data_IF_700634450507
#
_entry.id   IF_700634450507
#
_cell.length_a   1.000
_cell.length_b   1.000
_cell.length_c   1.000
_cell.angle_alpha   90.00
_cell.angle_beta   90.00
_cell.angle_gamma   90.00
#
_symmetry.space_group_name_H-M   'P 1'
#
loop_
_entity.id
_entity.type
_entity.pdbx_description
1 polymer ?
#
# COMPACT_ATOMS: atom_id res chain seq x y z
N UNK A 1 -23.35 0.49 52.83
CA UNK A 1 -22.05 0.39 51.41
C UNK A 1 -21.43 -1.19 51.23
N UNK A 2 -21.90 -1.33 50.44
CA UNK A 2 -20.92 -2.67 50.35
C UNK A 2 -20.09 -2.63 49.28
N UNK A 3 -18.46 -1.88 50.11
CA UNK A 3 -17.43 -2.36 48.89
C UNK A 3 -17.23 -3.85 48.33
N UNK A 4 -17.35 -3.46 47.02
CA UNK A 4 -16.65 -5.03 45.83
C UNK A 4 -15.58 -4.99 45.84
N UNK A 5 -15.15 -5.69 47.16
CA UNK A 5 -13.24 -6.02 47.00
C UNK A 5 -13.18 -7.21 45.59
N UNK A 6 -12.93 -6.48 44.80
CA UNK A 6 -12.47 -7.16 43.25
C UNK A 6 -11.48 -8.22 43.97
N UNK A 7 -11.33 -9.69 43.90
CA UNK A 7 -10.62 -10.75 44.89
C UNK A 7 -8.90 -10.21 43.32
N UNK A 8 -8.01 -10.77 44.14
CA UNK A 8 -7.11 -10.88 43.64
C UNK A 8 -6.38 -11.25 42.28
N UNK A 9 -7.00 -12.39 41.97
CA UNK A 9 -6.73 -13.09 40.72
C UNK A 9 -7.37 -12.40 39.50
N UNK A 10 -7.98 -11.56 39.73
CA UNK A 10 -9.47 -10.99 38.96
C UNK A 10 -8.08 -9.57 38.83
N UNK A 11 -7.67 -9.13 39.76
CA UNK A 11 -6.93 -7.75 39.46
C UNK A 11 -5.76 -8.33 38.64
N UNK A 12 -4.73 -9.42 39.18
CA UNK A 12 -3.86 -9.97 38.03
C UNK A 12 -4.06 -10.40 36.72
N UNK A 13 -4.99 -10.66 36.84
CA UNK A 13 -5.80 -11.44 34.94
C UNK A 13 -6.26 -9.87 34.29
N UNK A 14 -6.50 -9.02 35.12
CA UNK A 14 -6.41 -7.78 34.42
C UNK A 14 -5.83 -7.32 34.55
N UNK A 15 -4.62 -6.94 35.04
CA UNK A 15 -2.98 -6.42 35.14
C UNK A 15 -2.24 -7.17 33.77
N UNK A 16 -2.51 -8.34 33.60
CA UNK A 16 -1.89 -9.16 32.73
C UNK A 16 -2.30 -8.76 31.36
N UNK A 17 -4.05 -9.05 31.53
CA UNK A 17 -4.50 -8.51 30.06
C UNK A 17 -3.55 -7.42 29.48
N UNK A 18 -4.40 -6.32 30.51
CA UNK A 18 -3.52 -4.86 30.05
C UNK A 18 -1.93 -4.58 29.78
N UNK A 19 -1.38 -5.46 30.53
CA UNK A 19 0.56 -5.35 29.94
C UNK A 19 0.58 -6.39 28.96
N UNK A 20 -0.44 -7.28 28.12
CA UNK A 20 -0.35 -8.02 27.11
C UNK A 20 -1.07 -7.43 26.17
N UNK A 21 -1.84 -6.15 26.34
CA UNK A 21 -2.50 -5.80 25.34
C UNK A 21 -1.85 -4.50 24.91
N UNK A 22 -0.66 -3.86 25.96
CA UNK A 22 0.07 -2.59 25.71
C UNK A 22 1.53 -2.76 25.19
N UNK A 23 2.22 -4.28 24.82
CA UNK A 23 3.18 -4.83 24.37
C UNK A 23 2.68 -5.28 22.98
N UNK A 24 1.71 -5.00 22.50
CA UNK A 24 0.86 -5.78 20.99
C UNK A 24 0.52 -4.30 20.41
N UNK A 25 0.73 -3.29 20.86
CA UNK A 25 0.07 -2.34 20.12
C UNK A 25 1.23 -1.17 19.46
N UNK A 26 0.63 -0.67 18.37
CA UNK A 26 1.88 0.07 17.84
C UNK A 26 2.33 1.07 18.22
N UNK A 27 1.88 1.75 19.32
CA UNK A 27 2.22 3.08 20.15
C UNK A 27 2.71 2.48 21.11
N UNK A 28 3.30 1.22 21.54
CA UNK A 28 4.71 0.81 22.40
C UNK A 28 5.70 1.38 21.73
N UNK A 29 6.75 1.71 22.99
CA UNK A 29 7.64 2.31 22.46
C UNK A 29 8.71 1.38 21.30
N UNK A 30 9.25 0.14 21.86
CA UNK A 30 9.85 -0.90 21.10
C UNK A 30 9.23 -1.06 19.89
N UNK A 31 7.86 -1.56 19.87
CA UNK A 31 7.18 -1.80 18.26
C UNK A 31 6.97 -0.54 17.52
N UNK A 32 7.23 0.46 18.25
CA UNK A 32 7.65 1.71 17.47
C UNK A 32 8.37 1.81 16.76
N UNK A 33 9.69 1.27 17.44
CA UNK A 33 10.91 1.39 16.65
C UNK A 33 11.28 0.43 15.83
N UNK A 34 10.38 -0.95 16.29
CA UNK A 34 10.08 -1.98 14.89
C UNK A 34 9.58 -1.35 13.55
N UNK A 35 8.32 -0.83 14.07
CA UNK A 35 7.24 -0.41 13.16
C UNK A 35 8.13 0.63 12.25
N UNK A 36 8.76 1.27 12.73
CA UNK A 36 9.43 2.50 11.89
C UNK A 36 10.82 2.26 10.91
N UNK A 37 10.84 0.94 11.36
CA UNK A 37 12.14 0.57 10.00
C UNK A 37 11.80 -0.60 9.37
N UNK A 38 10.82 -1.25 9.70
CA UNK A 38 10.04 -2.97 9.29
C UNK A 38 8.99 -2.30 8.23
N UNK A 39 7.90 -1.33 8.40
CA UNK A 39 7.23 -0.97 7.54
C UNK A 39 7.63 -0.29 6.15
N UNK A 40 8.67 0.38 5.89
CA UNK A 40 9.31 0.88 4.58
C UNK A 40 10.86 0.80 4.34
N UNK A 41 11.75 0.35 5.66
CA UNK A 41 13.23 0.83 5.18
C UNK A 41 13.71 -0.32 4.79
N UNK A 42 13.03 -1.51 4.51
CA UNK A 42 13.88 -3.00 4.06
C UNK A 42 13.83 -2.78 3.24
N UNK A 43 14.63 -1.91 1.88
CA UNK A 43 14.61 -2.33 0.23
C UNK A 43 14.87 -3.12 -0.20
N UNK A 44 14.50 -3.67 -1.26
CA UNK A 44 14.40 -4.56 -2.23
C UNK A 44 14.83 -6.21 -1.41
N UNK A 45 15.70 -6.59 -1.96
CA UNK A 45 15.66 -8.30 -1.47
C UNK A 45 17.11 -8.39 -0.28
N UNK A 46 16.52 -8.92 0.61
CA UNK A 46 17.97 -8.80 1.69
C UNK A 46 18.00 -10.56 2.44
N UNK A 47 18.77 -11.55 2.57
CA UNK A 47 19.36 -12.74 3.01
C UNK A 47 18.29 -12.90 4.31
N UNK A 48 18.55 -12.06 5.37
CA UNK A 48 17.82 -12.10 6.93
C UNK A 48 17.77 -10.41 6.97
N UNK A 49 16.43 -10.24 6.79
CA UNK A 49 15.51 -9.06 6.75
C UNK A 49 15.20 -9.10 8.38
N UNK A 50 15.29 -10.01 9.17
CA UNK A 50 14.42 -9.39 10.65
C UNK A 50 16.10 -8.92 11.50
N UNK A 51 17.52 -9.62 10.72
CA UNK A 51 18.33 -9.06 11.37
C UNK A 51 18.63 -7.68 11.35
N UNK A 52 18.30 -7.34 9.94
CA UNK A 52 18.59 -5.93 9.31
C UNK A 52 17.63 -5.48 10.49
N UNK A 53 16.15 -5.34 10.47
CA UNK A 53 15.52 -4.54 11.48
C UNK A 53 15.79 -4.30 12.47
N UNK A 54 16.83 -5.61 13.12
CA UNK A 54 16.97 -5.50 14.45
C UNK A 54 18.55 -4.64 14.40
N UNK A 55 19.48 -4.37 13.50
CA UNK A 55 20.47 -3.65 13.44
C UNK A 55 19.92 -2.39 13.08
N UNK A 56 18.42 -1.97 12.27
CA UNK A 56 18.50 -0.64 12.30
C UNK A 56 17.49 0.15 13.34
N UNK A 57 16.88 -0.69 14.22
CA UNK A 57 15.96 -0.43 15.30
C UNK A 57 16.71 -0.19 16.50
N UNK A 58 18.45 -0.89 16.44
CA UNK A 58 18.89 -0.63 17.10
C UNK A 58 18.70 -2.01 18.70
N UNK A 59 17.64 -2.52 18.35
CA UNK A 59 17.10 -3.70 19.09
C UNK A 59 17.56 -4.90 18.99
N UNK A 60 17.79 -6.39 19.95
CA UNK A 60 18.74 -7.73 19.43
C UNK A 60 17.16 -8.19 18.85
N UNK A 61 17.95 -9.14 17.38
CA UNK A 61 16.54 -10.02 17.10
C UNK A 61 16.11 -10.49 17.45
N UNK A 62 15.88 -11.67 18.49
CA UNK A 62 15.03 -11.91 19.25
C UNK A 62 13.96 -11.77 19.64
N UNK A 63 14.11 -10.32 20.41
CA UNK A 63 13.10 -9.11 20.89
C UNK A 63 12.18 -8.65 19.40
N UNK A 64 13.00 -8.33 18.30
CA UNK A 64 12.33 -8.09 16.91
C UNK A 64 11.37 -9.37 16.32
N UNK A 65 11.97 -10.27 16.45
CA UNK A 65 11.16 -11.41 16.10
C UNK A 65 9.35 -11.56 17.08
N UNK A 66 10.10 -11.95 18.31
CA UNK A 66 8.99 -11.62 19.38
C UNK A 66 8.32 -10.76 19.51
N UNK A 67 8.12 -9.49 18.72
CA UNK A 67 7.32 -8.33 19.10
C UNK A 67 6.41 -8.57 17.65
N UNK A 68 7.16 -8.41 16.82
CA UNK A 68 6.76 -9.13 15.77
C UNK A 68 5.47 -10.08 15.16
N UNK A 69 5.86 -11.53 15.86
CA UNK A 69 5.02 -12.49 16.00
C UNK A 69 4.04 -11.71 17.18
N UNK A 70 4.02 -11.31 18.25
CA UNK A 70 2.98 -10.86 19.01
C UNK A 70 2.05 -10.53 17.70
N UNK A 71 2.48 -8.86 17.77
CA UNK A 71 1.88 -7.94 16.84
C UNK A 71 1.44 -9.01 15.91
N UNK A 72 1.45 -9.91 14.73
CA UNK A 72 1.01 -10.38 13.87
C UNK A 72 -0.48 -11.23 14.68
N UNK A 73 -0.57 -12.00 15.98
CA UNK A 73 -1.18 -12.74 16.32
C UNK A 73 -2.50 -11.85 16.42
N UNK A 74 -2.73 -10.84 17.38
CA UNK A 74 -3.29 -9.96 17.64
C UNK A 74 -4.21 -9.30 16.11
N UNK A 75 -3.15 -9.07 15.23
CA UNK A 75 -3.85 -8.10 14.08
C UNK A 75 -3.47 -6.74 13.86
N UNK A 76 -2.50 -6.10 14.97
CA UNK A 76 -1.77 -4.80 14.61
C UNK A 76 -0.33 -5.17 13.75
N UNK A 77 0.27 -5.71 13.17
CA UNK A 77 -0.09 -5.88 11.67
C UNK A 77 -0.39 -6.97 11.34
N UNK A 78 -0.71 -7.03 10.39
CA UNK A 78 -1.94 -7.82 9.25
C UNK A 78 -1.17 -8.53 8.40
N UNK A 79 0.23 -8.49 8.35
CA UNK A 79 0.72 -9.35 7.10
C UNK A 79 2.38 -9.13 7.33
N UNK A 80 2.87 -9.83 6.79
CA UNK A 80 4.44 -9.51 6.96
C UNK A 80 5.13 -10.41 5.65
N UNK A 81 5.68 -9.87 4.68
CA UNK A 81 6.14 -10.24 3.03
C UNK A 81 7.20 -9.16 2.63
N UNK A 82 7.56 -10.07 1.55
CA UNK A 82 8.25 -9.20 0.38
C UNK A 82 7.66 -8.75 -0.50
N UNK A 83 7.60 -7.84 -0.86
CA UNK A 83 6.97 -6.83 -1.69
C UNK A 83 7.55 -6.91 -3.11
N UNK A 84 6.33 -7.07 -4.14
CA UNK A 84 6.93 -6.76 -5.68
C UNK A 84 6.38 -5.19 -5.73
N UNK A 85 7.53 -4.97 -7.37
CA UNK A 85 7.19 -3.70 -8.23
C UNK A 85 6.56 -4.79 -9.42
N UNK A 86 5.22 -5.18 -8.83
CA UNK A 86 3.99 -5.51 -9.34
C UNK A 86 3.73 -4.81 -11.02
N UNK A 87 3.64 -3.69 -11.15
CA UNK A 87 3.94 -2.88 -12.26
C UNK A 87 4.85 -3.26 -13.30
N UNK A 88 5.81 -3.94 -12.92
CA UNK A 88 6.68 -4.14 -13.93
C UNK A 88 6.85 -6.08 -14.62
N UNK A 89 5.69 -6.63 -13.52
CA UNK A 89 4.88 -8.08 -13.63
C UNK A 89 3.48 -8.22 -14.89
N UNK A 90 2.99 -6.80 -14.30
CA UNK A 90 1.04 -6.86 -15.19
C UNK A 90 1.18 -5.72 -15.18
N UNK A 91 0.48 -5.29 -16.50
CA UNK A 91 -0.05 -3.85 -17.13
C UNK A 91 -1.35 -3.32 -15.78
N UNK A 92 -1.28 -2.46 -15.28
CA UNK A 92 -1.97 -2.00 -13.86
C UNK A 92 -2.86 -0.54 -14.27
N UNK A 93 -3.59 -0.01 -13.94
CA UNK A 93 -4.23 1.18 -13.41
C UNK A 93 -4.76 1.74 -12.25
N UNK A 94 -4.42 2.79 -11.64
CA UNK A 94 -5.69 3.10 -10.82
C UNK A 94 -7.28 3.50 -12.05
N UNK A 95 -8.11 3.04 -11.31
CA UNK A 95 -9.45 3.00 -12.42
C UNK A 95 -10.36 3.72 -11.20
N UNK A 96 -11.00 4.91 -11.85
CA UNK A 96 -12.12 5.66 -11.50
C UNK A 96 -13.34 4.76 -12.12
N UNK A 97 -14.47 4.57 -10.96
CA UNK A 97 -15.85 4.24 -11.91
C UNK A 97 -16.66 5.23 -11.40
N UNK A 98 -17.75 5.46 -12.72
CA UNK A 98 -19.27 6.03 -12.61
C UNK A 98 -19.84 5.27 -12.53
N UNK A 99 -20.49 4.82 -11.14
CA UNK A 99 -21.42 3.66 -10.99
C UNK A 99 -22.88 4.35 -10.00
N UNK A 100 -23.42 4.17 -10.38
CA UNK A 100 -25.07 4.82 -9.84
C UNK A 100 -24.84 4.99 -8.22
N UNK A 101 -25.96 5.39 -7.44
CA UNK A 101 -25.39 5.63 -6.09
C UNK A 101 -26.22 4.74 -5.15
N UNK A 102 -27.00 3.57 -6.20
CA UNK A 102 -27.69 2.44 -5.23
C UNK A 102 -27.14 0.91 -5.61
N UNK A 103 -26.05 1.21 -7.03
CA UNK A 103 -25.63 -0.03 -7.03
C UNK A 103 -24.08 0.26 -6.34
N UNK A 104 -23.77 1.11 -5.47
CA UNK A 104 -21.93 1.62 -4.99
C UNK A 104 -21.76 0.85 -4.52
N UNK A 105 -22.07 -0.03 -3.21
CA UNK A 105 -22.03 -0.90 -2.23
C UNK A 105 -21.86 -2.14 -2.87
N UNK A 106 -23.00 -2.47 -4.10
CA UNK A 106 -23.01 -4.05 -4.42
C UNK A 106 -21.38 -4.37 -5.44
N UNK A 107 -21.31 -3.00 -6.18
CA UNK A 107 -19.91 -2.81 -7.11
C UNK A 107 -19.01 -2.89 -6.37
N UNK A 108 -18.36 -2.08 -5.10
CA UNK A 108 -17.85 -2.39 -3.93
C UNK A 108 -17.29 -3.76 -4.00
N UNK A 109 -18.22 -4.47 -3.41
CA UNK A 109 -18.07 -5.77 -2.31
C UNK A 109 -18.05 -6.96 -3.93
N UNK A 110 -18.51 -6.40 -5.57
CA UNK A 110 -18.20 -7.20 -6.59
C UNK A 110 -16.61 -7.18 -7.03
N UNK A 111 -16.74 -6.30 -6.92
CA UNK A 111 -14.58 -5.33 -7.43
C UNK A 111 -13.88 -6.63 -6.06
N UNK A 112 -14.06 -6.37 -5.31
CA UNK A 112 -13.50 -6.68 -3.69
C UNK A 112 -13.44 -8.28 -3.74
N UNK A 113 -14.53 -9.25 -4.05
CA UNK A 113 -14.84 -10.46 -3.33
C UNK A 113 -14.24 -11.19 -4.62
N UNK A 114 -15.16 -10.88 -6.18
CA UNK A 114 -15.41 -11.36 -7.21
C UNK A 114 -14.24 -10.92 -8.13
N UNK A 115 -13.24 -10.09 -8.51
CA UNK A 115 -12.53 -9.78 -9.03
C UNK A 115 -11.41 -10.45 -8.21
N UNK A 116 -10.22 -11.19 -8.63
CA UNK A 116 -9.03 -11.00 -7.77
C UNK A 116 -7.73 -10.08 -8.94
N UNK A 117 -8.12 -9.46 -9.26
CA UNK A 117 -7.33 -8.47 -10.30
C UNK A 117 -7.31 -6.88 -9.19
N UNK A 118 -8.56 -7.24 -8.35
CA UNK A 118 -8.98 -5.55 -7.92
C UNK A 118 -8.03 -5.56 -6.63
N UNK A 119 -6.79 -4.76 -6.62
CA UNK A 119 -5.93 -5.31 -5.16
C UNK A 119 -6.30 -4.00 -4.26
N UNK A 120 -6.57 -2.68 -4.07
CA UNK A 120 -7.43 -1.69 -3.21
C UNK A 120 -8.80 -1.70 -3.93
N UNK A 121 -10.11 -1.80 -3.22
CA UNK A 121 -10.97 -1.23 -3.76
C UNK A 121 -11.19 0.02 -2.75
N UNK A 122 -12.13 1.28 -3.19
CA UNK A 122 -12.12 2.20 -2.22
C UNK A 122 -13.13 3.12 -2.98
N UNK A 123 -14.49 3.57 -1.89
CA UNK A 123 -15.45 4.45 -2.41
C UNK A 123 -14.96 5.87 -1.98
N UNK A 124 -14.59 6.65 -2.70
CA UNK A 124 -14.44 8.19 -2.79
C UNK A 124 -15.21 9.55 -2.45
N UNK A 125 -15.12 10.39 -1.99
CA UNK A 125 -15.67 11.41 -1.82
C UNK A 125 -15.11 12.78 -1.80
N UNK A 126 -15.68 14.18 -1.94
CA UNK A 126 -15.14 15.19 -2.16
C UNK A 126 -15.98 16.15 -1.88
N UNK A 127 -15.12 16.92 -1.11
CA UNK A 127 -15.54 18.40 -0.11
C UNK A 127 -16.56 19.23 -0.86
N UNK A 128 -16.72 19.24 -2.10
CA UNK A 128 -17.58 20.34 -2.78
C UNK A 128 -17.42 19.62 -4.26
N UNK A 129 -19.23 19.20 -5.08
CA UNK A 129 -18.66 18.75 -6.30
C UNK A 129 -17.49 19.84 -7.09
N UNK A 130 -16.62 18.79 -7.49
CA UNK A 130 -15.13 18.72 -8.47
C UNK A 130 -15.20 18.01 -9.48
N UNK A 131 -14.34 18.52 -10.52
CA UNK A 131 -14.07 17.46 -12.06
C UNK A 131 -13.60 16.61 -11.26
N UNK A 132 -14.67 15.02 -11.92
CA UNK A 132 -14.19 13.87 -11.47
C UNK A 132 -15.21 13.13 -9.93
N UNK A 133 -15.85 14.46 -9.50
CA UNK A 133 -16.61 13.32 -8.24
C UNK A 133 -17.21 12.88 -8.76
N UNK A 134 -18.54 12.48 -9.47
CA UNK A 134 -19.20 11.65 -9.80
C UNK A 134 -18.80 10.13 -9.69
N UNK A 135 -17.40 10.03 -9.86
CA UNK A 135 -16.72 8.62 -10.01
C UNK A 135 -16.60 8.58 -8.42
N UNK A 136 -16.98 7.69 -7.70
CA UNK A 136 -16.98 7.04 -6.46
C UNK A 136 -16.39 6.22 -6.00
N UNK A 137 -16.34 4.86 -6.74
CA UNK A 137 -15.90 3.85 -6.73
C UNK A 137 -14.35 3.98 -7.59
N UNK A 138 -13.21 3.42 -6.69
CA UNK A 138 -11.81 3.47 -7.22
C UNK A 138 -11.50 2.17 -6.72
N UNK A 139 -10.34 1.23 -7.84
CA UNK A 139 -9.62 0.52 -8.06
C UNK A 139 -8.35 0.27 -8.54
N UNK A 140 -7.82 -0.15 -7.73
CA UNK A 140 -6.40 -0.21 -8.02
C UNK A 140 -6.49 -2.02 -9.30
N UNK A 141 -6.24 -2.37 -10.19
CA UNK A 141 -6.39 -3.10 -11.29
C UNK A 141 -4.63 -3.61 -11.78
N UNK A 142 -4.73 -5.06 -11.68
CA UNK A 142 -3.46 -5.64 -12.87
C UNK A 142 -4.15 -6.75 -13.77
N UNK A 143 -3.76 -6.54 -14.66
CA UNK A 143 -4.48 -7.52 -15.61
C UNK A 143 -2.88 -8.41 -16.34
N UNK A 144 -2.71 -9.35 -15.72
CA UNK A 144 -1.61 -10.66 -16.36
C UNK A 144 -1.17 -10.30 -17.72
N UNK A 145 -0.05 -10.47 -18.17
CA UNK A 145 0.53 -10.69 -19.49
C UNK A 145 -0.07 -11.04 -20.34
N UNK A 146 -0.29 -11.05 -22.00
CA UNK A 146 -1.33 -11.48 -22.96
C UNK A 146 -2.36 -11.33 -22.69
N UNK A 147 -2.89 -10.51 -21.87
CA UNK A 147 -4.71 -9.83 -21.47
C UNK A 147 -4.72 -8.55 -21.62
N UNK A 148 -5.87 -7.57 -22.27
CA UNK A 148 -6.11 -6.55 -22.48
C UNK A 148 -6.63 -6.12 -20.66
N UNK A 149 -6.16 -4.73 -20.41
CA UNK A 149 -6.45 -3.87 -19.47
C UNK A 149 -7.97 -3.16 -19.95
N UNK A 150 -8.03 -2.75 -20.85
CA UNK A 150 -9.68 -1.72 -21.13
C UNK A 150 -10.60 -3.34 -21.40
N UNK A 151 -10.08 -4.42 -22.03
CA UNK A 151 -11.44 -5.39 -21.99
C UNK A 151 -11.95 -6.09 -20.66
N UNK A 152 -10.65 -5.53 -19.88
CA UNK A 152 -11.20 -6.01 -18.25
C UNK A 152 -11.64 -5.26 -17.86
N UNK A 153 -11.09 -4.11 -17.55
CA UNK A 153 -12.43 -2.70 -17.08
C UNK A 153 -13.94 -2.94 -17.72
N UNK A 154 -13.81 -2.88 -18.83
CA UNK A 154 -15.10 -3.08 -19.84
C UNK A 154 -15.62 -4.12 -19.20
N UNK A 155 -15.64 -5.02 -19.00
CA UNK A 155 -16.18 -6.51 -18.41
C UNK A 155 -16.59 -6.16 -17.57
N UNK A 156 -15.23 -5.65 -16.23
CA UNK A 156 -15.99 -5.37 -14.67
C UNK A 156 -17.03 -4.18 -14.85
N UNK A 157 -17.01 -3.04 -15.75
CA UNK A 157 -17.98 -1.84 -15.82
C UNK A 157 -19.49 -2.87 -15.79
N UNK A 158 -19.16 -3.75 -17.48
CA UNK A 158 -20.72 -4.06 -17.72
C UNK A 158 -21.76 -4.83 -16.69
N UNK A 159 -20.58 -5.84 -15.72
CA UNK A 159 -20.94 -6.80 -13.99
C UNK A 159 -21.30 -6.01 -13.21
N UNK A 160 -20.82 -4.79 -12.84
CA UNK A 160 -21.50 -3.81 -11.29
C UNK A 160 -22.74 -2.90 -12.27
N UNK A 161 -22.99 -2.79 -13.90
CA UNK A 161 -23.73 -1.97 -14.28
C UNK A 161 -23.12 -0.25 -13.80
N UNK A 162 -22.03 -0.46 -14.06
CA UNK A 162 -20.90 1.20 -14.57
C UNK A 162 -21.69 1.82 -15.32
N UNK A 163 -22.03 3.09 -15.45
CA UNK A 163 -21.78 4.11 -16.44
C UNK A 163 -20.62 4.46 -17.32
N UNK A 164 -19.56 5.08 -17.04
CA UNK A 164 -18.47 4.68 -17.24
C UNK A 164 -17.27 4.60 -16.44
N UNK A 165 -15.92 4.24 -17.22
CA UNK A 165 -14.63 3.83 -16.23
C UNK A 165 -13.33 5.09 -16.96
N UNK A 166 -13.02 5.30 -16.23
CA UNK A 166 -11.36 5.94 -16.61
C UNK A 166 -10.45 5.23 -16.03
N UNK A 167 -9.46 4.40 -16.72
CA UNK A 167 -8.52 4.15 -16.88
C UNK A 167 -7.18 4.79 -16.62
N UNK A 168 -6.10 4.96 -15.53
CA UNK A 168 -5.00 5.71 -15.38
C UNK A 168 -3.80 4.89 -14.97
N UNK A 169 -3.04 4.68 -16.14
CA UNK A 169 -2.08 3.74 -16.05
C UNK A 169 -0.90 4.63 -15.34
N UNK A 170 0.57 4.05 -14.69
CA UNK A 170 1.15 4.80 -14.20
C UNK A 170 2.30 5.47 -15.31
N UNK A 171 2.56 6.43 -15.74
CA UNK A 171 3.79 6.82 -16.54
C UNK A 171 5.13 6.76 -15.61
N UNK A 172 4.83 7.28 -14.25
CA UNK A 172 6.44 7.20 -13.77
C UNK A 172 5.69 6.72 -12.16
N UNK A 173 6.47 6.70 -10.70
CA UNK A 173 6.52 6.37 -9.71
C UNK A 173 6.93 7.68 -9.17
N UNK A 174 7.04 8.18 -7.95
CA UNK A 174 8.03 9.06 -7.76
C UNK A 174 7.93 8.93 -5.93
N UNK A 175 7.05 8.38 -5.37
CA UNK A 175 6.84 7.83 -4.25
C UNK A 175 6.19 6.41 -3.82
N UNK A 176 6.82 5.45 -3.74
CA UNK A 176 6.20 4.17 -3.28
C UNK A 176 6.94 3.93 -1.37
N UNK A 177 5.92 4.07 -0.26
CA UNK A 177 5.97 3.84 0.71
C UNK A 177 4.87 3.69 1.83
N UNK A 178 5.34 3.08 3.10
CA UNK A 178 3.98 3.16 3.99
C UNK A 178 3.93 3.57 5.14
N UNK A 179 5.15 3.48 5.70
CA UNK A 179 5.70 3.70 7.32
C UNK A 179 5.03 5.12 8.02
N UNK A 180 3.60 4.44 8.29
CA UNK A 180 2.57 5.24 9.01
C UNK A 180 3.49 5.87 10.59
N UNK A 181 3.76 4.56 11.16
CA UNK A 181 4.20 4.81 12.32
C UNK A 181 5.24 6.28 12.43
N UNK A 182 6.14 5.90 11.31
CA UNK A 182 7.64 7.00 11.22
C UNK A 182 7.03 8.97 11.00
N UNK A 183 5.77 8.44 10.17
CA UNK A 183 5.04 9.63 9.58
C UNK A 183 4.42 10.39 10.42
N UNK A 184 3.84 9.51 12.04
CA UNK A 184 3.37 10.13 13.06
C UNK A 184 3.75 11.56 13.69
N UNK A 185 5.42 11.90 13.64
CA UNK A 185 6.26 13.15 14.19
C UNK A 185 6.43 13.75 13.18
N UNK A 186 6.06 13.88 11.92
CA UNK A 186 6.46 14.55 10.74
C UNK A 186 6.05 16.34 10.62
N UNK A 187 7.13 17.17 10.49
CA UNK A 187 5.93 18.64 10.93
C UNK A 187 5.61 18.94 9.18
N UNK A 188 4.64 20.22 9.50
CA UNK A 188 3.70 19.77 8.15
C UNK A 188 4.44 20.66 7.11
N UNK A 189 4.67 19.99 5.32
CA UNK A 189 5.89 20.45 5.05
C UNK A 189 6.37 19.27 4.43
N UNK A 190 7.16 18.43 5.32
CA UNK A 190 8.24 18.16 5.59
C UNK A 190 8.44 17.23 4.07
N UNK A 191 10.19 17.06 3.83
CA UNK A 191 10.52 17.01 2.42
C UNK A 191 11.82 16.18 2.39
N UNK A 192 12.11 15.45 1.51
CA UNK A 192 13.87 14.98 1.70
C UNK A 192 14.30 16.50 0.94
N UNK A 193 16.01 16.10 1.15
CA UNK A 193 16.35 17.41 0.99
C UNK A 193 16.84 17.41 -0.37
N UNK A 194 16.37 15.88 -1.75
CA UNK A 194 16.78 15.95 -2.82
C UNK A 194 15.31 15.79 -4.06
N UNK A 195 14.91 16.52 -5.22
CA UNK A 195 13.76 15.66 -5.45
C UNK A 195 13.70 14.20 -5.91
N UNK A 196 12.37 13.51 -5.44
CA UNK A 196 12.39 12.32 -5.84
C UNK A 196 12.69 11.57 -7.14
N UNK A 197 13.61 11.14 -7.24
CA UNK A 197 13.72 10.16 -8.39
C UNK A 197 12.36 9.49 -9.26
N UNK A 198 12.44 9.46 -10.44
CA UNK A 198 11.11 8.75 -11.10
C UNK A 198 11.73 7.18 -11.31
N UNK A 199 10.77 6.13 -10.41
CA UNK A 199 10.79 4.80 -11.23
C UNK A 199 9.51 4.37 -12.50
N UNK A 200 10.58 4.36 -13.48
CA UNK A 200 9.73 3.54 -14.35
C UNK A 200 8.82 2.50 -14.62
N UNK A 201 8.05 2.29 -15.10
CA UNK A 201 7.31 1.34 -15.10
C UNK A 201 7.70 0.29 -16.48
N UNK A 202 8.28 -0.50 -16.27
CA UNK A 202 8.79 -1.74 -17.66
C UNK A 202 8.38 -3.05 -17.45
N UNK A 203 7.49 -3.58 -18.38
CA UNK A 203 7.23 -5.00 -18.68
C UNK A 203 8.91 -5.82 -18.36
N UNK A 204 8.36 -6.85 -17.54
CA UNK A 204 10.08 -7.67 -17.71
C UNK A 204 9.67 -9.29 -17.44
N UNK A 205 10.14 -9.29 -18.58
CA UNK A 205 9.55 -11.63 -18.95
C UNK A 205 10.54 -11.98 -17.92
N UNK A 206 9.91 -12.81 -17.19
CA UNK A 206 10.57 -14.35 -16.30
C UNK A 206 10.43 -15.35 -16.65
N UNK A 207 11.60 -15.89 -16.90
CA UNK A 207 11.62 -17.24 -16.82
C UNK A 207 11.21 -18.30 -15.97
N UNK A 208 10.99 -19.41 -16.25
CA UNK A 208 9.97 -20.61 -15.08
C UNK A 208 10.19 -20.96 -13.75
N UNK A 209 12.04 -20.81 -14.22
CA UNK A 209 12.54 -20.85 -12.40
C UNK A 209 12.21 -19.03 -11.67
N UNK A 210 12.40 -18.21 -12.88
CA UNK A 210 12.27 -16.78 -11.50
C UNK A 210 10.98 -16.22 -11.30
N UNK A 211 9.56 -17.31 -11.56
CA UNK A 211 8.51 -17.35 -11.75
C UNK A 211 8.03 -18.20 -10.19
N UNK A 212 8.95 -19.08 -10.46
CA UNK A 212 8.64 -20.10 -9.09
C UNK A 212 9.38 -19.15 -8.04
N UNK A 213 10.86 -18.82 -7.78
CA UNK A 213 10.70 -18.07 -6.95
C UNK A 213 10.10 -16.97 -6.23
N UNK A 214 9.77 -16.13 -7.17
CA UNK A 214 8.94 -14.75 -7.14
C UNK A 214 7.44 -15.24 -6.00
N UNK A 215 6.81 -16.18 -6.90
CA UNK A 215 5.87 -16.82 -6.01
C UNK A 215 6.10 -17.35 -4.18
N UNK A 216 7.06 -17.84 -4.83
CA UNK A 216 7.47 -18.54 -3.43
C UNK A 216 7.52 -17.10 -2.35
N UNK A 217 8.66 -16.22 -2.74
CA UNK A 217 8.99 -14.42 -2.22
C UNK A 217 7.63 -13.86 -1.89
N UNK A 218 6.56 -14.01 -2.48
CA UNK A 218 5.26 -13.03 -3.01
C UNK A 218 4.50 -13.41 -1.52
N UNK A 219 4.35 -14.92 -1.03
CA UNK A 219 3.84 -15.67 -0.02
C UNK A 219 3.67 -14.57 1.23
N UNK A 220 2.60 -14.51 2.16
CA UNK A 220 2.99 -13.84 3.31
C UNK A 220 3.55 -14.95 4.31
N UNK A 221 4.20 -14.55 5.44
CA UNK A 221 4.67 -15.44 5.81
C UNK A 221 3.36 -15.75 7.37
N UNK A 222 3.76 -16.94 7.74
CA UNK A 222 2.95 -17.07 8.80
C UNK A 222 3.53 -16.83 9.95
N UNK A 223 2.91 -17.26 11.07
CA UNK A 223 3.69 -17.08 12.73
C UNK A 223 4.98 -17.58 12.66
N UNK A 224 5.10 -18.81 11.91
CA UNK A 224 6.03 -19.87 12.75
C UNK A 224 7.03 -19.78 11.69
N UNK A 225 6.70 -18.86 10.62
CA UNK A 225 7.82 -18.58 9.51
C UNK A 225 8.71 -17.42 10.18
N UNK A 226 8.11 -16.65 10.86
CA UNK A 226 8.51 -15.03 11.98
C UNK A 226 9.99 -15.48 12.85
N UNK A 227 10.96 -16.29 12.14
CA UNK A 227 12.18 -16.97 12.57
C UNK A 227 13.57 -16.42 11.72
N UNK A 228 14.91 -16.16 12.85
CA UNK A 228 15.96 -16.48 11.88
C UNK A 228 16.05 -17.26 10.26
N UNK A 229 16.40 -16.94 9.99
CA UNK A 229 16.53 -17.34 7.88
C UNK A 229 15.51 -17.66 7.41
N UNK A 230 14.43 -16.74 7.33
CA UNK A 230 12.67 -17.07 7.13
C UNK A 230 12.76 -17.79 6.03
N UNK A 231 14.04 -17.68 4.68
CA UNK A 231 14.13 -17.82 3.34
C UNK A 231 14.01 -19.76 3.23
N UNK A 232 14.53 -20.32 4.00
CA UNK A 232 14.67 -21.90 4.11
C UNK A 232 13.55 -22.34 3.50
N UNK A 233 11.96 -21.74 4.51
CA UNK A 233 10.95 -22.42 3.68
C UNK A 233 10.59 -22.49 2.67
N UNK A 234 11.22 -21.25 1.98
CA UNK A 234 10.72 -20.99 1.18
C UNK A 234 11.51 -21.56 -0.26
N UNK A 235 12.63 -21.55 -0.19
CA UNK A 235 13.55 -22.35 -0.90
C UNK A 235 13.09 -23.87 -1.52
N UNK A 236 12.74 -24.27 0.14
CA UNK A 236 11.89 -25.50 -0.07
C UNK A 236 11.31 -25.92 -0.57
N UNK A 237 10.12 -24.88 -0.63
CA UNK A 237 8.72 -24.88 -1.30
C UNK A 237 9.08 -24.72 -2.96
N UNK A 238 10.05 -23.97 -3.37
CA UNK A 238 10.66 -23.83 -4.63
C UNK A 238 10.98 -25.33 -5.13
N UNK A 239 10.90 -26.20 -4.38
CA UNK A 239 12.31 -27.47 -4.82
C UNK A 239 13.88 -26.48 -4.86
N UNK A 240 14.63 -25.44 -4.27
CA UNK A 240 15.63 -25.25 -4.66
C UNK A 240 16.38 -25.42 -3.55
N UNK A 241 17.67 -25.58 -3.49
CA UNK A 241 19.01 -24.98 -2.72
C UNK A 241 18.94 -23.77 -2.38
N UNK A 242 19.06 -23.63 -0.75
CA UNK A 242 19.01 -22.08 -0.70
C UNK A 242 19.36 -21.04 -1.43
N UNK A 243 21.13 -20.93 -1.42
CA UNK A 243 21.99 -20.62 -2.36
C UNK A 243 21.26 -20.37 -3.73
N UNK A 244 20.77 -21.22 -4.40
CA UNK A 244 20.10 -21.03 -5.68
C UNK A 244 19.43 -20.18 -5.58
N UNK A 245 18.27 -20.41 -4.49
CA UNK A 245 17.45 -19.41 -4.51
C UNK A 245 17.25 -18.11 -3.86
N UNK A 246 18.64 -17.45 -3.58
CA UNK A 246 19.26 -16.66 -3.25
C UNK A 246 19.83 -16.20 -4.38
N UNK A 247 20.62 -16.66 -5.11
CA UNK A 247 21.34 -16.21 -6.50
C UNK A 247 19.97 -15.74 -7.45
N UNK A 248 18.38 -16.45 -7.43
CA UNK A 248 17.49 -16.28 -8.42
C UNK A 248 16.66 -15.12 -7.54
N UNK A 249 16.72 -14.79 -6.09
CA UNK A 249 16.08 -13.80 -5.83
C UNK A 249 16.56 -12.47 -5.84
N UNK A 250 18.20 -12.44 -6.21
CA UNK A 250 19.01 -11.57 -6.12
C UNK A 250 19.20 -10.64 -7.98
N UNK A 251 18.99 -11.90 -8.57
CA UNK A 251 18.69 -11.70 -10.22
C UNK A 251 17.59 -10.53 -9.70
N UNK A 252 16.04 -10.92 -9.79
CA UNK A 252 14.88 -10.63 -9.47
C UNK A 252 15.41 -8.85 -8.91
N UNK A 253 16.10 -8.67 -8.20
CA UNK A 253 16.12 -7.93 -7.27
C UNK A 253 16.70 -6.63 -8.44
N UNK A 254 17.79 -6.91 -9.22
CA UNK A 254 18.48 -6.52 -10.14
C UNK A 254 18.05 -5.62 -11.03
N UNK A 255 16.53 -7.15 -11.35
CA UNK A 255 15.66 -6.97 -12.73
C UNK A 255 14.69 -5.45 -12.18
N UNK A 256 14.60 -5.12 -10.98
CA UNK A 256 14.11 -4.31 -10.16
C UNK A 256 12.07 -4.94 -9.95
N UNK A 257 12.30 -5.68 -10.03
CA UNK A 257 11.37 -6.54 -9.50
C UNK A 257 10.68 -6.91 -8.17
N UNK A 258 11.82 -6.42 -7.54
CA UNK A 258 11.55 -7.00 -5.87
C UNK A 258 11.45 -5.21 -5.37
N UNK A 259 10.42 -4.97 -4.63
CA UNK A 259 10.13 -3.75 -3.66
C UNK A 259 10.71 -4.21 -2.43
N UNK A 260 10.43 -4.01 -0.86
CA UNK A 260 10.88 -4.38 0.06
C UNK A 260 9.96 -5.37 0.95
N UNK A 261 11.14 -5.48 1.48
CA UNK A 261 10.69 -6.69 2.63
C UNK A 261 10.02 -5.62 3.87
N UNK A 262 8.46 -6.18 4.57
CA UNK A 262 7.86 -4.73 5.08
C UNK A 262 6.75 -5.70 5.86
N UNK A 263 6.83 -5.59 7.22
CA UNK A 263 5.49 -5.62 7.94
C UNK A 263 4.43 -4.44 7.95
N UNK A 264 2.97 -4.70 7.24
CA UNK A 264 1.91 -4.32 7.50
C UNK A 264 1.32 -3.90 8.22
N UNK A 265 1.23 -2.61 8.85
CA UNK A 265 0.47 -2.49 10.19
C UNK A 265 -1.03 -2.60 9.45
N UNK A 266 -1.79 -2.83 10.89
CA UNK A 266 -3.70 -2.68 10.62
C UNK A 266 -3.95 -1.05 10.27
N UNK A 267 -4.11 -0.42 9.88
CA UNK A 267 -4.12 1.48 9.49
C UNK A 267 -5.60 1.63 9.34
N UNK A 268 -6.63 1.13 8.91
CA UNK A 268 -7.84 1.41 8.55
C UNK A 268 -9.05 0.96 9.89
N UNK A 269 -8.28 -0.29 10.50
CA UNK A 269 -9.06 -0.54 11.34
C UNK A 269 -8.62 -0.46 13.08
N UNK A 270 -9.42 -0.34 13.75
CA UNK A 270 -8.90 0.15 15.46
C UNK A 270 -8.19 -1.07 15.88
N UNK A 271 -7.44 -1.05 16.59
CA UNK A 271 -7.00 -2.03 17.21
C UNK A 271 -7.59 -2.82 18.58
N UNK A 272 -7.54 -3.97 19.04
CA UNK A 272 -8.22 -4.45 20.31
C UNK A 272 -8.46 -3.43 21.07
N UNK A 273 -7.56 -2.51 21.45
CA UNK A 273 -7.18 -1.11 21.94
C UNK A 273 -8.46 0.28 22.31
N UNK A 274 -8.74 -0.15 20.49
CA UNK A 274 -9.35 1.25 19.91
C UNK A 274 -8.75 1.90 19.36
N UNK A 275 -7.46 2.12 19.16
CA UNK A 275 -6.47 2.67 18.91
C UNK A 275 -6.37 2.65 17.14
N UNK A 276 -6.42 3.90 16.67
CA UNK A 276 -6.45 3.95 14.64
C UNK A 276 -4.82 4.70 14.73
N UNK A 277 -4.05 3.92 13.43
CA UNK A 277 -3.10 4.46 13.02
C UNK A 277 -3.58 5.86 11.92
N UNK A 278 -4.72 5.23 11.48
CA UNK A 278 -5.27 6.96 10.57
C UNK A 278 -6.67 7.19 10.46
N UNK A 279 -7.14 7.56 10.00
CA UNK A 279 -8.42 8.07 10.25
C UNK A 279 -8.74 8.24 8.50
N UNK A 280 -7.75 9.59 8.04
CA UNK A 280 -8.66 10.29 6.56
C UNK A 280 -7.46 9.70 5.22
N UNK A 281 -7.80 9.67 4.22
CA UNK A 281 -6.97 8.64 3.29
C UNK A 281 -7.74 9.86 2.06
N UNK A 282 -6.28 10.81 2.08
CA UNK A 282 -6.43 12.05 1.11
C UNK A 282 -5.75 11.47 -0.27
N UNK A 283 -6.72 11.48 -1.55
CA UNK A 283 -6.01 11.27 -3.32
C UNK A 283 -6.03 12.80 -3.39
N UNK A 284 -4.45 13.10 -3.16
CA UNK A 284 -4.28 14.64 -4.18
C UNK A 284 -4.43 14.68 -5.12
N UNK A 285 -4.41 15.72 -6.16
CA UNK A 285 -4.64 15.84 -7.21
C UNK A 285 -3.73 16.74 -7.71
N UNK A 286 -3.14 17.26 -9.29
CA UNK A 286 -2.40 18.12 -9.66
C UNK A 286 -2.60 18.08 -11.13
N UNK A 287 -2.94 18.89 -11.96
CA UNK A 287 -3.08 19.51 -13.44
C UNK A 287 -1.88 20.45 -13.18
N UNK A 288 -0.87 19.63 -13.66
CA UNK A 288 0.40 20.40 -14.71
C UNK A 288 0.35 20.44 -16.20
N UNK A 289 0.94 21.73 -16.58
CA UNK A 289 0.96 21.99 -18.04
C UNK A 289 1.86 20.71 -18.55
N UNK A 290 1.76 20.45 -20.29
CA UNK A 290 2.39 19.19 -20.50
C UNK A 290 3.89 19.50 -20.49
N UNK A 291 4.81 18.33 -19.95
CA UNK A 291 5.83 18.56 -20.11
C UNK A 291 7.29 18.17 -18.95
N UNK A 292 6.00 19.06 -17.93
CA UNK A 292 6.56 19.76 -16.45
C UNK A 292 5.92 18.10 -15.42
N UNK A 293 5.23 17.22 -16.23
CA UNK A 293 4.57 16.20 -14.91
C UNK A 293 6.00 15.39 -14.41
N UNK A 294 6.96 15.35 -15.11
CA UNK A 294 8.44 14.80 -14.55
C UNK A 294 9.28 15.70 -13.40
N UNK A 295 9.31 16.59 -13.56
CA UNK A 295 9.56 17.96 -12.12
C UNK A 295 8.58 18.34 -11.06
N UNK A 296 7.45 18.09 -11.57
CA UNK A 296 5.84 17.95 -10.68
C UNK A 296 6.59 16.84 -9.49
N UNK A 297 6.60 16.02 -10.31
CA UNK A 297 6.21 14.39 -9.90
C UNK A 297 6.99 14.21 -9.02
N UNK A 298 8.36 14.74 -9.28
CA UNK A 298 9.58 14.68 -8.39
C UNK A 298 9.56 15.52 -7.00
N UNK A 299 9.26 17.10 -7.41
CA UNK A 299 8.97 17.96 -6.05
C UNK A 299 7.89 17.48 -5.19
N UNK A 300 6.61 16.85 -5.91
CA UNK A 300 5.63 16.47 -5.35
C UNK A 300 6.28 15.07 -4.35
N UNK A 301 6.53 14.25 -4.69
CA UNK A 301 6.97 12.77 -3.98
C UNK A 301 8.06 12.85 -3.19
N UNK A 302 9.01 14.00 -3.42
CA UNK A 302 10.08 14.17 -2.21
C UNK A 302 9.68 14.62 -0.29
N UNK A 303 7.90 14.86 -0.64
CA UNK A 303 7.07 15.44 0.32
C UNK A 303 6.93 13.80 1.42
N UNK A 304 7.68 14.04 2.87
CA UNK A 304 7.75 12.56 3.91
C UNK A 304 6.09 12.12 4.08
N UNK A 305 4.96 13.42 3.96
CA UNK A 305 3.79 13.05 4.37
C UNK A 305 3.05 11.84 3.27
N UNK A 306 3.94 12.09 2.19
CA UNK A 306 2.82 11.19 0.93
C UNK A 306 3.84 9.65 1.26
N UNK A 307 2.83 8.82 1.02
CA UNK A 307 2.86 7.46 1.19
C UNK A 307 3.01 6.76 -0.95
N UNK A 308 2.90 7.73 -1.07
CA UNK A 308 2.78 7.21 -3.23
C UNK A 308 2.43 8.69 -3.48
N UNK A 309 3.26 8.83 -4.30
CA UNK A 309 3.04 9.85 -5.82
C UNK A 309 3.35 8.93 -7.06
N UNK A 310 1.92 9.49 -8.39
CA UNK A 310 2.46 8.67 -9.60
C UNK A 310 2.21 10.01 -10.54
N UNK A 311 2.86 10.03 -11.75
CA UNK A 311 2.33 10.44 -13.29
C UNK A 311 1.20 9.57 -13.80
N UNK A 312 -0.11 9.85 -14.06
CA UNK A 312 -1.04 9.53 -14.39
C UNK A 312 -1.91 10.50 -14.66
N UNK A 313 -2.24 9.86 -16.26
CA UNK A 313 -3.53 11.12 -16.89
C UNK A 313 -4.70 10.48 -16.65
N UNK A 314 -5.66 11.74 -16.30
CA UNK A 314 -7.27 11.08 -16.00
C UNK A 314 -8.07 11.63 -16.32
N UNK A 315 -7.25 12.91 -17.85
CA UNK A 315 -8.61 13.43 -18.99
C UNK A 315 -9.64 14.11 -18.56
N UNK A 316 -9.71 15.22 -19.25
CA UNK A 316 -10.27 16.26 -19.10
C UNK A 316 -11.61 16.34 -17.85
N UNK A 317 -12.27 15.13 -17.99
CA UNK A 317 -13.24 14.50 -16.42
C UNK A 317 -12.79 14.80 -15.30
N UNK A 318 -11.54 14.81 -14.94
CA UNK A 318 -10.61 15.24 -13.59
C UNK A 318 -10.07 16.77 -13.72
N UNK A 319 -10.12 17.44 -15.06
CA UNK A 319 -9.63 18.71 -15.09
C UNK A 319 -8.16 18.55 -15.31
N UNK A 320 -8.04 17.54 -16.51
CA UNK A 320 -6.45 16.94 -16.72
C UNK A 320 -5.61 16.61 -15.90
N UNK A 321 -5.61 16.30 -14.79
CA UNK A 321 -4.91 15.93 -13.79
C UNK A 321 -4.09 14.99 -14.08
N UNK A 322 -2.81 15.06 -13.54
CA UNK A 322 -1.47 14.01 -14.27
C UNK A 322 -0.65 14.00 -12.90
N UNK A 323 -0.79 14.02 -11.85
CA UNK A 323 -0.27 13.94 -10.64
C UNK A 323 -0.97 13.87 -9.70
N UNK A 324 -0.27 12.82 -8.89
CA UNK A 324 -1.92 11.77 -8.13
C UNK A 324 -0.56 11.69 -6.88
N UNK A 325 -1.35 11.97 -5.75
CA UNK A 325 -0.27 11.37 -4.52
C UNK A 325 -1.44 10.88 -3.31
N UNK A 326 -0.96 9.89 -2.58
CA UNK A 326 -1.85 9.80 -1.16
C UNK A 326 -0.90 10.15 0.08
N UNK A 327 -1.80 10.80 1.17
CA UNK A 327 -1.54 11.02 2.30
C UNK A 327 -2.27 10.14 3.08
N UNK A 328 -1.79 9.77 4.39
CA UNK A 328 -2.85 9.24 5.65
C UNK A 328 -2.59 10.09 6.56
N UNK A 329 -3.94 10.12 7.53
CA UNK A 329 -3.55 11.20 8.82
C UNK A 329 -4.27 10.44 9.76
N UNK A 330 -4.62 11.25 10.79
CA UNK A 330 -5.83 10.98 11.79
C UNK A 330 -6.59 12.10 11.49
N UNK A 331 -5.92 13.40 11.34
CA UNK A 331 -6.60 15.09 11.02
C UNK A 331 -6.66 15.10 9.71
N UNK A 332 -7.78 15.90 9.13
CA UNK A 332 -8.22 16.38 8.06
C UNK A 332 -7.49 17.49 7.84
N UNK A 333 -7.46 18.51 8.51
CA UNK A 333 -7.13 19.43 8.60
C UNK A 333 -5.67 19.83 8.62
N UNK A 334 -4.63 18.91 8.77
CA UNK A 334 -3.55 18.40 8.96
C UNK A 334 -2.99 18.21 7.42
N UNK A 335 -4.10 17.01 6.83
CA UNK A 335 -3.31 16.68 5.81
C UNK A 335 -4.01 17.50 4.53
N UNK A 336 -4.35 18.71 4.92
CA UNK A 336 -5.36 19.86 3.95
C UNK A 336 -3.70 20.52 4.18
N UNK A 337 -3.91 21.22 4.96
CA UNK A 337 -2.02 22.01 5.33
C UNK A 337 -0.80 21.60 4.67
N UNK A 338 -0.60 20.36 4.89
CA UNK A 338 0.37 19.98 4.14
C UNK A 338 0.21 19.66 2.97
N UNK A 339 -1.25 19.53 2.20
CA UNK A 339 -1.58 19.88 0.46
C UNK A 339 -1.09 21.07 0.35
N UNK A 340 -1.10 22.45 0.91
CA UNK A 340 -0.85 23.37 0.60
C UNK A 340 0.30 23.83 0.91
N UNK A 341 1.10 23.26 1.98
CA UNK A 341 2.57 23.62 2.19
C UNK A 341 2.89 22.97 0.44
N UNK A 342 2.64 21.92 -0.28
CA UNK A 342 3.19 21.07 -1.54
C UNK A 342 2.59 21.89 -2.52
N UNK A 343 1.55 22.65 -2.62
CA UNK A 343 1.24 23.51 -3.66
C UNK A 343 1.88 24.91 -3.40
N UNK A 344 2.38 25.67 -2.34
CA UNK A 344 3.82 26.64 -2.07
C UNK A 344 4.68 26.25 -2.82
N UNK A 345 5.13 25.12 -2.73
CA UNK A 345 6.30 24.34 -2.92
C UNK A 345 6.19 24.10 -4.84
N UNK A 346 5.30 23.34 -5.14
CA UNK A 346 5.13 24.02 -6.60
C UNK A 346 5.13 25.05 -7.22
N UNK A 347 4.28 26.10 -6.93
CA UNK A 347 5.04 27.42 -7.44
C UNK A 347 6.02 29.07 -6.88
N UNK A 348 6.95 27.82 -5.37
CA UNK A 348 8.23 28.16 -5.83
C UNK A 348 9.29 27.55 -6.44
N UNK A 349 8.92 26.49 -6.90
CA UNK A 349 9.75 25.70 -8.02
C UNK A 349 9.08 26.52 -9.54
N UNK A 350 8.57 27.46 -9.25
CA UNK A 350 8.17 27.50 -10.78
C UNK A 350 7.13 27.11 -11.70
N UNK A 351 6.66 25.71 -10.96
CA UNK A 351 5.38 24.96 -11.26
C UNK A 351 3.95 25.14 -11.44
N UNK A 352 3.51 25.62 -12.72
CA UNK A 352 2.23 26.12 -12.65
C UNK A 352 1.46 25.07 -12.67
N UNK A 353 0.08 25.04 -11.51
CA UNK A 353 -0.78 24.43 -11.19
C UNK A 353 -2.57 25.01 -11.26
N UNK A 354 -2.58 23.90 -12.62
CA UNK A 354 -4.17 24.60 -13.34
C UNK A 354 -5.47 24.13 -13.02
N UNK A 355 -5.36 23.07 -11.63
CA UNK A 355 -6.01 22.12 -11.14
C UNK A 355 -5.47 21.52 -10.41
N UNK A 356 -6.58 21.63 -9.02
CA UNK A 356 -5.79 20.57 -7.79
C UNK A 356 -7.46 20.65 -7.01
N UNK A 357 -6.82 19.07 -6.67
CA UNK A 357 -8.60 18.37 -5.76
C UNK A 357 -7.77 17.40 -4.68
N UNK A 358 -9.00 17.35 -3.80
CA UNK A 358 -8.60 15.81 -3.04
C UNK A 358 -10.01 15.08 -2.89
N UNK A 359 -10.00 13.63 -2.80
CA UNK A 359 -10.53 12.42 -3.17
C UNK A 359 -10.04 11.89 -1.94
N UNK A 360 -11.61 12.15 -0.74
CA UNK A 360 -11.52 11.30 0.41
C UNK A 360 -11.57 9.75 0.29
N UNK A 361 -11.02 8.96 1.63
CA UNK A 361 -11.35 7.73 1.00
C UNK A 361 -12.17 7.42 2.39
N UNK A 362 -13.03 6.90 1.92
CA UNK A 362 -14.24 5.95 2.76
C UNK A 362 -14.32 4.52 3.30
N UNK A 363 -15.19 3.99 2.72
CA UNK A 363 -14.95 2.40 2.56
C UNK A 363 -14.25 1.77 1.93
N UNK A 364 -12.71 1.07 2.31
CA UNK A 364 -11.90 0.56 1.56
C UNK A 364 -10.83 -0.68 2.47
N UNK A 365 -10.99 -1.84 1.12
CA UNK A 365 -10.63 -3.00 1.16
C UNK A 365 -9.60 -3.51 0.28
N UNK A 366 -8.19 -3.78 0.79
CA UNK A 366 -7.13 -4.00 0.53
C UNK A 366 -6.70 -5.73 0.27
N UNK A 367 -6.32 -6.25 -0.58
CA UNK A 367 -5.81 -7.74 -0.55
C UNK A 367 -4.96 -7.89 -2.31
N UNK A 368 -3.99 -8.85 -2.07
CA UNK A 368 -2.69 -8.72 -2.98
C UNK A 368 -3.83 -9.19 -4.16
N UNK A 369 -3.16 -8.38 -5.41
CA UNK A 369 -3.68 -8.65 -6.96
C UNK A 369 -3.08 -9.54 -7.15
N UNK A 370 -4.18 -10.66 -8.14
CA UNK A 370 -3.28 -11.69 -8.72
C UNK A 370 -2.86 -11.23 -10.06
N UNK A 371 -1.84 -11.57 -10.99
CA UNK A 371 -1.07 -11.57 -12.19
C UNK A 371 -0.71 -12.93 -12.85
N UNK A 372 -1.73 -14.20 -12.66
CA UNK A 372 -1.25 -15.36 -13.26
C UNK A 372 -2.19 -15.29 -14.24
N UNK A 373 -1.27 -15.79 -15.51
CA UNK A 373 -2.56 -15.87 -16.54
C UNK A 373 -3.32 -17.28 -16.54
N UNK A 374 -2.71 -17.89 -15.68
CA UNK A 374 -3.51 -19.01 -15.81
C UNK A 374 -4.85 -19.18 -14.92
N UNK A 375 -4.35 -18.66 -14.26
CA UNK A 375 -6.63 -17.56 -12.81
C UNK A 375 -7.24 -17.11 -13.93
N UNK A 376 -5.99 -16.11 -14.51
CA UNK A 376 -7.29 -14.79 -15.35
C UNK A 376 -8.23 -15.84 -16.43
N UNK A 377 -7.39 -16.75 -17.00
CA UNK A 377 -8.09 -17.83 -18.32
C UNK A 377 -9.46 -18.63 -17.64
N UNK A 378 -9.31 -18.62 -16.11
CA UNK A 378 -10.11 -19.66 -15.43
C UNK A 378 -11.18 -18.68 -15.02
N UNK A 379 -10.59 -17.53 -14.31
CA UNK A 379 -11.63 -16.53 -13.75
C UNK A 379 -12.83 -15.94 -15.13
N UNK A 380 -12.38 -15.90 -15.95
CA UNK A 380 -12.75 -15.40 -17.21
C UNK A 380 -13.82 -16.58 -17.70
N UNK A 381 -13.60 -17.66 -17.44
CA UNK A 381 -14.70 -18.90 -18.20
C UNK A 381 -15.91 -18.68 -16.76
N UNK A 382 -15.60 -18.35 -15.79
CA UNK A 382 -16.28 -18.73 -14.49
C UNK A 382 -16.98 -17.06 -14.45
N UNK A 383 -16.87 -16.08 -14.89
CA UNK A 383 -17.65 -14.59 -14.55
C UNK A 383 -18.32 -14.07 -16.30
N UNK A 384 -18.05 -14.73 -17.44
CA UNK A 384 -18.69 -15.21 -18.24
C UNK A 384 -20.04 -15.86 -18.09
#
# INVERSE_FOLDING_TARGET
QKSLTISEPFRLLCYFELLMSSITEHTDTTNARILAVSEDKIQGFVREPFAQIAELSGLSEDLVLERIRSMLAVGTIRRVRQTLLSTSLAQGALVAWKVPPERLDAAFDFMFRQDPFSGHVVIRSTDSNTAGSEYRLWTTIKVPQGFSLEQHAELLRNKVGGEKVILMPAKGIFALGVGHVRRKTLACGDKASAPAEMLKTEIVELSSLEWRVLLALKREFTLEEIRPHPWLSRARESDLPLEVFFEVAETLNEKKIIGRFSTFLEHVKPSTSGVRVTRFNGLFHWAVPPGWEHKAGSEVGRHEILTHCYWREAGPEFGNVNIMAVAHGTDKNWLLQNKEAIDRHLQACGIATTYTNVFWGGRSEIKPSEISPLVYQDWLKRIR
#
